data_IF_855580492143
#
_entry.id   IF_855580492143
#
_cell.length_a   1.000
_cell.length_b   1.000
_cell.length_c   1.000
_cell.angle_alpha   90.00
_cell.angle_beta   90.00
_cell.angle_gamma   90.00
#
_symmetry.space_group_name_H-M   'P 1'
#
loop_
_entity.id
_entity.type
_entity.pdbx_description
1 polymer ?
#
# COMPACT_ATOMS: atom_id res chain seq x y z
N UNK A 1 13.39 -12.58 27.59
CA UNK A 1 12.12 -12.91 26.97
C UNK A 1 11.84 -11.54 25.87
N UNK A 2 12.28 -10.21 27.68
CA UNK A 2 11.64 -9.10 27.23
C UNK A 2 12.44 -8.03 25.87
N UNK A 3 13.86 -8.44 26.14
CA UNK A 3 14.92 -7.86 25.86
C UNK A 3 14.46 -9.08 23.84
N UNK A 4 14.80 -9.37 23.29
CA UNK A 4 14.27 -10.08 22.23
C UNK A 4 13.16 -9.58 21.50
N UNK A 5 11.96 -9.23 22.29
CA UNK A 5 10.93 -8.25 21.91
C UNK A 5 11.11 -7.03 21.28
N UNK A 6 11.76 -6.14 22.01
CA UNK A 6 12.70 -4.76 22.10
C UNK A 6 13.80 -4.60 20.66
N UNK A 7 14.28 -5.78 20.42
CA UNK A 7 15.01 -6.23 19.80
C UNK A 7 14.54 -6.03 18.07
N UNK A 8 13.40 -6.76 18.03
CA UNK A 8 12.25 -7.19 16.93
C UNK A 8 11.78 -5.66 16.78
N UNK A 9 11.21 -5.03 17.12
CA UNK A 9 10.94 -3.98 17.36
C UNK A 9 11.84 -3.02 16.32
N UNK A 10 12.95 -3.17 16.97
CA UNK A 10 13.75 -2.16 16.49
C UNK A 10 14.53 -2.46 15.07
N UNK A 11 14.24 -3.79 14.89
CA UNK A 11 14.41 -4.45 13.40
C UNK A 11 13.80 -4.10 12.58
N UNK A 12 11.83 -4.46 12.98
CA UNK A 12 10.66 -3.50 12.13
C UNK A 12 10.94 -2.55 11.67
N UNK A 13 11.16 -1.24 12.75
CA UNK A 13 11.35 -0.27 12.61
C UNK A 13 12.64 0.20 11.53
N UNK A 14 13.56 -0.41 11.69
CA UNK A 14 14.69 -0.24 11.05
C UNK A 14 14.21 -0.45 9.17
N UNK A 15 13.88 -1.74 9.41
CA UNK A 15 13.01 -2.27 7.91
C UNK A 15 11.98 -0.83 7.50
N UNK A 16 11.29 -0.47 8.35
CA UNK A 16 9.85 0.60 7.68
C UNK A 16 10.68 1.78 6.75
N UNK A 17 11.96 1.98 7.91
CA UNK A 17 12.27 3.47 7.99
C UNK A 17 13.34 3.26 6.67
N UNK A 18 13.47 2.12 6.13
CA UNK A 18 14.40 1.89 5.52
C UNK A 18 14.02 1.25 4.04
N UNK A 19 12.78 1.89 4.11
CA UNK A 19 11.35 1.29 3.07
C UNK A 19 11.11 2.46 2.26
N UNK A 20 10.82 3.51 3.92
CA UNK A 20 10.29 4.61 3.25
C UNK A 20 11.47 5.47 2.75
N UNK A 21 12.41 5.55 2.86
CA UNK A 21 14.17 6.12 2.61
C UNK A 21 14.40 5.91 1.00
N UNK A 22 14.09 4.56 0.56
CA UNK A 22 14.00 4.44 -0.81
C UNK A 22 12.76 5.14 -1.46
N UNK A 23 11.18 4.92 -1.11
CA UNK A 23 10.22 5.17 -1.49
C UNK A 23 10.45 7.07 -2.03
N UNK A 24 11.26 7.45 -0.89
CA UNK A 24 11.42 8.77 -1.14
C UNK A 24 13.08 9.13 -2.06
N UNK A 25 13.73 8.65 -2.35
CA UNK A 25 14.52 8.34 -3.39
C UNK A 25 14.17 8.32 -4.97
N UNK A 26 13.21 6.75 -4.65
CA UNK A 26 13.35 6.57 -6.21
C UNK A 26 11.87 6.97 -6.66
N UNK A 27 11.08 7.88 -5.97
CA UNK A 27 9.70 8.55 -6.05
C UNK A 27 9.54 9.99 -6.18
N UNK A 28 9.99 10.53 -5.49
CA UNK A 28 9.76 11.79 -4.22
C UNK A 28 10.81 12.94 -4.97
N UNK A 29 12.30 12.31 -4.68
CA UNK A 29 13.22 13.23 -5.55
C UNK A 29 13.52 13.26 -7.19
N UNK A 30 12.59 12.19 -7.81
CA UNK A 30 13.08 12.34 -9.41
C UNK A 30 11.86 13.48 -10.03
N UNK A 31 10.58 13.36 -8.79
CA UNK A 31 9.58 14.18 -9.20
C UNK A 31 10.07 15.80 -8.88
N UNK A 32 10.49 16.31 -8.17
CA UNK A 32 11.24 17.91 -7.75
C UNK A 32 12.01 17.81 -8.41
N UNK A 33 12.99 17.04 -9.27
CA UNK A 33 14.14 17.07 -9.63
C UNK A 33 13.66 17.41 -11.61
N UNK A 34 12.43 16.55 -12.03
CA UNK A 34 11.38 16.53 -13.27
C UNK A 34 11.30 17.98 -13.62
N UNK A 35 9.75 18.51 -12.31
CA UNK A 35 9.72 19.95 -12.04
C UNK A 35 10.56 20.98 -12.29
N UNK A 36 11.80 21.08 -11.44
CA UNK A 36 12.43 21.75 -11.77
C UNK A 36 13.36 22.23 -13.42
N UNK A 37 13.22 20.94 -13.72
CA UNK A 37 14.04 20.95 -14.76
C UNK A 37 13.03 21.12 -16.31
N UNK A 38 11.51 21.30 -15.80
CA UNK A 38 10.94 21.67 -16.78
C UNK A 38 10.39 20.11 -17.64
N UNK A 39 11.25 19.15 -17.00
CA UNK A 39 10.68 17.60 -17.79
C UNK A 39 9.45 16.81 -17.95
N UNK A 40 8.23 17.66 -18.37
CA UNK A 40 7.06 17.51 -17.99
C UNK A 40 6.60 15.57 -18.44
N UNK A 41 7.49 14.94 -19.61
CA UNK A 41 7.28 14.11 -20.18
C UNK A 41 7.63 12.88 -18.93
N UNK A 42 8.65 12.87 -18.75
CA UNK A 42 9.56 12.35 -17.84
C UNK A 42 8.57 12.42 -16.30
N UNK A 43 8.09 13.41 -15.98
CA UNK A 43 7.19 13.69 -14.70
C UNK A 43 5.83 12.44 -15.03
N UNK A 44 5.16 13.09 -15.98
CA UNK A 44 4.28 12.25 -16.18
C UNK A 44 3.84 11.11 -16.06
N UNK A 45 5.10 10.09 -17.03
CA UNK A 45 6.01 8.86 -16.96
C UNK A 45 5.59 8.30 -15.35
N UNK A 46 6.34 8.79 -14.92
CA UNK A 46 6.45 8.55 -13.42
C UNK A 46 5.44 8.38 -12.32
N UNK A 47 4.52 9.52 -12.58
CA UNK A 47 3.53 9.44 -11.98
C UNK A 47 2.29 8.31 -12.30
N UNK A 48 2.11 8.73 -13.42
CA UNK A 48 1.33 7.18 -14.04
C UNK A 48 1.94 6.02 -13.70
N UNK A 49 3.76 5.67 -13.98
CA UNK A 49 3.89 4.41 -13.29
C UNK A 49 3.34 4.38 -12.07
N UNK A 50 3.63 4.82 -11.13
CA UNK A 50 3.39 5.04 -9.68
C UNK A 50 2.27 4.43 -9.04
N UNK A 51 1.10 5.16 -10.00
CA UNK A 51 0.00 5.02 -9.84
C UNK A 51 -0.36 3.78 -10.22
N UNK A 52 0.20 2.43 -11.44
CA UNK A 52 0.19 1.25 -11.70
C UNK A 52 0.76 0.71 -10.68
N UNK A 53 1.89 0.66 -10.16
CA UNK A 53 2.33 0.14 -9.19
C UNK A 53 1.05 0.31 -7.93
N UNK A 54 0.76 1.53 -7.22
CA UNK A 54 -0.42 1.36 -5.82
C UNK A 54 -1.62 0.75 -6.25
N UNK A 55 -2.14 0.50 -7.47
CA UNK A 55 -3.04 -0.41 -8.14
C UNK A 55 -2.63 -2.20 -7.94
N UNK A 56 -1.82 -2.28 -8.29
CA UNK A 56 -0.34 -3.66 -8.35
C UNK A 56 -0.80 -3.99 -6.61
N UNK A 57 -0.18 -3.20 -5.96
CA UNK A 57 0.28 -3.34 -4.41
C UNK A 57 -1.24 -3.72 -4.15
N UNK A 58 -2.21 -2.93 -4.21
CA UNK A 58 -3.70 -2.89 -3.39
C UNK A 58 -4.26 -4.54 -4.10
N UNK A 59 -3.99 -5.14 -5.00
CA UNK A 59 -4.68 -6.20 -5.36
C UNK A 59 -3.89 -7.56 -5.16
N UNK A 60 -1.89 -7.25 -5.17
CA UNK A 60 -1.06 -7.71 -4.38
C UNK A 60 -1.83 -8.70 -2.19
N UNK A 61 -1.43 -7.13 -1.72
CA UNK A 61 -1.83 -7.39 0.11
C UNK A 61 -3.27 -8.26 -0.35
N UNK A 62 -4.23 -8.12 -0.98
CA UNK A 62 -5.28 -8.89 -1.35
C UNK A 62 -5.60 -10.53 -1.40
N UNK A 63 -4.33 -10.38 -2.36
CA UNK A 63 -3.94 -11.95 -2.45
C UNK A 63 -3.34 -12.68 -1.45
N UNK A 64 -2.15 -11.67 -1.27
CA UNK A 64 -1.41 -12.47 -0.22
C UNK A 64 -2.31 -12.77 1.39
N UNK A 65 -2.75 -11.63 1.77
CA UNK A 65 -3.62 -12.32 3.25
C UNK A 65 -4.58 -13.19 2.98
N UNK A 66 -5.96 -12.85 2.02
CA UNK A 66 -6.83 -13.95 1.64
C UNK A 66 -6.10 -15.79 1.23
N UNK A 67 -4.86 -15.40 0.23
CA UNK A 67 -4.13 -16.79 0.45
C UNK A 67 -3.36 -17.52 1.86
N UNK A 68 -3.51 -16.67 2.60
CA UNK A 68 -3.42 -16.76 4.27
C UNK A 68 -4.05 -17.50 4.70
N UNK A 69 -5.19 -16.41 5.21
CA UNK A 69 -6.59 -16.65 5.54
C UNK A 69 -7.10 -17.79 5.30
N UNK A 70 -6.73 -18.40 3.79
CA UNK A 70 -7.44 -20.13 3.60
C UNK A 70 -6.90 -20.82 3.43
N UNK A 71 -5.80 -20.68 3.88
CA UNK A 71 -4.73 -22.08 3.89
C UNK A 71 -4.88 -23.29 4.64
N UNK A 72 -5.81 -23.66 5.39
CA UNK A 72 -6.28 -24.44 6.39
C UNK A 72 -7.66 -24.23 7.06
N UNK A 73 -8.11 -25.32 7.73
CA UNK A 73 -9.81 -25.25 7.78
C UNK A 73 -9.04 -24.26 9.52
N UNK A 74 -8.38 -25.10 9.90
CA UNK A 74 -7.98 -23.98 11.45
C UNK A 74 -7.99 -22.65 11.35
N UNK A 75 -7.04 -22.07 10.40
CA UNK A 75 -6.95 -20.48 9.97
C UNK A 75 -8.39 -19.85 9.24
N UNK A 76 -9.23 -20.79 8.92
CA UNK A 76 -10.43 -20.39 8.35
C UNK A 76 -11.19 -20.03 9.39
N UNK A 77 -11.56 -21.39 10.27
CA UNK A 77 -12.23 -21.14 11.79
C UNK A 77 -11.55 -19.48 12.49
N UNK A 78 -10.47 -19.70 12.80
CA UNK A 78 -9.48 -18.71 13.61
C UNK A 78 -10.27 -16.87 12.82
N UNK A 79 -10.33 -16.70 11.35
CA UNK A 79 -10.69 -15.59 11.08
C UNK A 79 -12.18 -15.25 10.91
N UNK A 80 -12.70 -16.41 11.14
CA UNK A 80 -14.51 -16.54 11.27
C UNK A 80 -14.70 -16.16 13.07
N UNK A 81 -14.03 -16.63 14.07
CA UNK A 81 -13.97 -15.79 15.10
C UNK A 81 -13.38 -14.51 15.35
N UNK A 82 -12.56 -14.40 14.73
CA UNK A 82 -11.87 -12.97 15.00
C UNK A 82 -13.18 -11.88 14.15
N UNK A 83 -13.66 -12.22 12.79
CA UNK A 83 -14.92 -11.50 12.53
C UNK A 83 -15.83 -11.53 13.61
N UNK A 84 -16.77 -12.43 14.08
CA UNK A 84 -17.36 -12.28 15.23
C UNK A 84 -17.24 -11.58 16.25
N UNK A 85 -15.81 -11.54 16.52
CA UNK A 85 -15.62 -10.92 17.68
C UNK A 85 -16.07 -9.42 17.41
N UNK A 86 -15.28 -8.81 15.92
CA UNK A 86 -14.97 -7.54 15.17
C UNK A 86 -17.09 -7.05 15.34
N UNK A 87 -17.73 -7.86 14.72
CA UNK A 87 -18.70 -7.81 14.87
C UNK A 87 -20.03 -7.41 16.56
N UNK A 88 -19.24 -8.11 16.92
CA UNK A 88 -19.54 -8.15 19.05
C UNK A 88 -19.10 -6.95 19.62
N UNK A 89 -18.42 -6.01 18.35
CA UNK A 89 -17.36 -4.58 19.39
C UNK A 89 -16.31 -4.73 20.53
N UNK A 90 -15.79 -6.21 20.18
CA UNK A 90 -15.24 -6.77 21.35
C UNK A 90 -13.76 -6.07 21.06
N UNK A 91 -13.21 -5.93 21.66
CA UNK A 91 -11.54 -5.71 21.89
C UNK A 91 -10.60 -7.12 21.14
N UNK A 92 -10.56 -6.16 19.55
CA UNK A 92 -9.59 -7.46 18.78
C UNK A 92 -8.51 -6.37 18.36
N UNK A 93 -7.12 -7.01 18.18
CA UNK A 93 -5.85 -6.39 18.21
C UNK A 93 -5.91 -5.48 16.84
N UNK A 94 -5.16 -4.12 16.74
CA UNK A 94 -5.24 -3.57 15.54
C UNK A 94 -4.53 -4.25 13.89
N UNK A 95 -4.01 -5.77 14.12
CA UNK A 95 -3.46 -6.18 13.52
C UNK A 95 -4.34 -7.09 12.59
N UNK A 96 -4.94 -7.30 13.89
CA UNK A 96 -6.41 -8.18 13.18
C UNK A 96 -7.72 -7.71 12.48
N UNK A 97 -7.78 -6.36 13.19
CA UNK A 97 -8.49 -5.54 12.26
C UNK A 97 -7.99 -5.30 10.61
N UNK A 98 -6.37 -4.79 10.65
CA UNK A 98 -5.70 -4.68 9.02
C UNK A 98 -6.02 -5.71 8.73
N UNK A 99 -5.78 -7.00 8.70
CA UNK A 99 -6.25 -8.21 8.00
C UNK A 99 -7.35 -8.64 7.47
N UNK A 100 -8.80 -8.56 8.76
CA UNK A 100 -9.97 -8.84 7.52
C UNK A 100 -10.12 -6.95 7.37
N UNK A 101 -10.10 -6.06 6.91
CA UNK A 101 -10.27 -5.43 6.38
C UNK A 101 -9.36 -5.56 4.53
N UNK A 102 -8.21 -6.05 5.11
CA UNK A 102 -7.57 -6.65 3.41
C UNK A 102 -8.58 -7.55 3.00
N UNK A 103 -8.66 -8.51 3.50
CA UNK A 103 -9.92 -9.29 3.26
C UNK A 103 -10.96 -8.90 2.47
N UNK A 104 -11.76 -7.80 2.88
CA UNK A 104 -12.76 -7.15 2.21
C UNK A 104 -12.58 -6.51 1.33
N UNK A 105 -11.18 -6.33 0.95
CA UNK A 105 -11.42 -5.51 -0.13
C UNK A 105 -11.09 -4.45 -0.29
N UNK A 106 -10.31 -3.57 0.91
CA UNK A 106 -10.02 -2.34 1.54
C UNK A 106 -8.53 -1.84 0.66
N UNK A 107 -7.79 -2.80 0.45
CA UNK A 107 -6.51 -3.04 0.08
C UNK A 107 -6.74 -2.19 -1.49
N UNK A 108 -7.44 -3.21 -2.15
CA UNK A 108 -7.52 -2.80 -3.68
C UNK A 108 -8.67 -1.45 -3.63
N UNK A 109 -9.90 -0.95 -2.61
CA UNK A 109 -10.29 0.56 -2.96
C UNK A 109 -9.20 1.66 -2.85
N UNK A 110 -8.28 1.21 -1.81
CA UNK A 110 -7.40 2.25 -1.57
C UNK A 110 -6.28 2.62 -2.71
N UNK A 111 -5.91 0.89 -3.26
CA UNK A 111 -4.90 1.09 -4.47
C UNK A 111 -5.77 1.77 -5.74
N UNK A 112 -7.03 1.37 -5.76
CA UNK A 112 -7.61 1.97 -6.89
C UNK A 112 -7.69 3.40 -7.26
N UNK A 113 -7.74 3.94 -5.68
CA UNK A 113 -8.29 5.44 -6.07
C UNK A 113 -7.24 6.44 -5.79
N UNK A 114 -6.27 6.14 -5.06
CA UNK A 114 -4.81 6.63 -5.13
C UNK A 114 -4.18 6.53 -6.52
N UNK A 115 -4.25 5.39 -6.86
CA UNK A 115 -3.74 4.95 -8.48
C UNK A 115 -4.43 5.89 -9.52
N UNK A 116 -5.32 5.54 -9.53
CA UNK A 116 -6.39 6.48 -10.38
C UNK A 116 -6.06 7.89 -10.39
N UNK A 117 -6.17 8.30 -9.37
CA UNK A 117 -5.94 9.73 -9.03
C UNK A 117 -4.61 10.25 -9.73
N UNK A 118 -3.50 9.25 -9.02
CA UNK A 118 -2.36 9.18 -9.98
C UNK A 118 -1.88 9.73 -11.74
N UNK A 119 -2.92 8.07 -12.12
CA UNK A 119 -3.15 8.19 -13.78
C UNK A 119 -3.87 9.29 -14.27
N UNK A 120 -4.72 10.40 -13.70
CA UNK A 120 -5.41 11.18 -13.92
C UNK A 120 -4.80 12.31 -13.62
N UNK A 121 -3.66 12.57 -13.09
CA UNK A 121 -2.91 13.89 -13.05
C UNK A 121 -2.02 13.56 -13.85
N UNK A 122 -0.86 12.54 -13.93
CA UNK A 122 -0.05 12.23 -14.95
C UNK A 122 -0.74 12.65 -16.25
N UNK A 123 -1.84 11.91 -17.00
CA UNK A 123 -2.68 12.67 -18.47
C UNK A 123 -3.08 13.62 -18.40
N UNK A 124 -3.03 14.71 -17.24
CA UNK A 124 -3.52 15.91 -17.17
C UNK A 124 -2.56 16.69 -17.68
N UNK A 125 -0.85 16.48 -17.10
CA UNK A 125 0.34 17.58 -17.03
C UNK A 125 0.94 16.68 -18.46
N UNK A 126 0.53 15.57 -19.21
CA UNK A 126 0.89 15.33 -20.47
C UNK A 126 0.09 16.18 -21.79
N UNK A 127 -1.51 15.97 -21.65
CA UNK A 127 -2.14 16.45 -22.34
C UNK A 127 -1.50 18.31 -22.24
N UNK A 128 -1.78 18.59 -21.08
CA UNK A 128 -1.50 20.31 -21.36
C UNK A 128 -0.51 20.95 -21.52
N UNK A 129 0.75 20.00 -21.70
CA UNK A 129 2.11 20.89 -22.11
C UNK A 129 2.54 19.86 -23.56
N UNK A 130 1.88 19.01 -24.29
CA UNK A 130 1.96 18.17 -25.40
C UNK A 130 0.57 18.33 -26.37
N UNK A 131 -0.48 18.77 -26.49
CA UNK A 131 -1.43 18.58 -26.89
C UNK A 131 -2.06 20.09 -26.86
N UNK A 132 -1.98 21.10 -26.09
CA UNK A 132 -2.64 22.51 -26.12
C UNK A 132 -1.12 23.32 -25.78
#
# INVERSE_FOLDING_TARGET
MRFFKYVGYLFLFIIIITWLWIFLITFFTPMVVYIKKGDYESLSFLIMVLGMIFIIIGYWFKLWVSGRANASPYIIEYYQNIREKYMLKEKISFTHKVDLWIIDGYSIKIGNRIGITLLSIGAIIYIVNYIL
#
